data_IF_725936953728
#
_entry.id   IF_725936953728
#
_cell.length_a   1.000
_cell.length_b   1.000
_cell.length_c   1.000
_cell.angle_alpha   90.00
_cell.angle_beta   90.00
_cell.angle_gamma   90.00
#
_symmetry.space_group_name_H-M   'P 1'
#
loop_
_entity.id
_entity.type
_entity.pdbx_description
1 polymer ?
#
# COMPACT_ATOMS: atom_id res chain seq x y z
N UNK A 1 14.17 -15.41 35.51
CA UNK A 1 12.89 -16.35 34.67
C UNK A 1 12.51 -15.66 33.35
N UNK A 2 11.96 -16.35 32.30
CA UNK A 2 10.99 -16.34 31.51
C UNK A 2 9.20 -15.61 32.43
N UNK A 3 9.58 -14.26 31.78
CA UNK A 3 8.41 -13.66 32.30
C UNK A 3 7.00 -13.85 31.14
N UNK A 4 5.95 -14.70 32.24
CA UNK A 4 4.67 -15.03 31.73
C UNK A 4 4.13 -13.63 30.87
N UNK A 5 3.65 -13.62 29.81
CA UNK A 5 2.63 -12.72 28.83
C UNK A 5 1.40 -12.65 30.01
N UNK A 6 1.19 -11.29 30.26
CA UNK A 6 -0.37 -11.07 30.66
C UNK A 6 -1.29 -11.51 29.59
N UNK A 7 -2.56 -12.01 30.47
CA UNK A 7 -3.37 -12.95 29.56
C UNK A 7 -4.30 -11.71 28.88
N UNK A 8 -4.48 -10.89 29.30
CA UNK A 8 -4.23 -9.19 28.04
C UNK A 8 -3.81 -9.24 26.67
N UNK A 9 -2.17 -9.25 27.09
CA UNK A 9 -1.60 -9.57 25.90
C UNK A 9 -1.54 -10.35 24.96
N UNK A 10 -1.78 -11.42 25.73
CA UNK A 10 -2.25 -12.95 25.30
C UNK A 10 -3.30 -12.59 24.66
N UNK A 11 -4.50 -12.25 24.79
CA UNK A 11 -5.91 -12.21 24.10
C UNK A 11 -5.92 -11.17 22.97
N UNK A 12 -5.18 -9.81 23.23
CA UNK A 12 -4.73 -9.00 22.42
C UNK A 12 -4.03 -9.50 21.58
N UNK A 13 -3.10 -10.63 21.81
CA UNK A 13 -1.84 -10.83 20.22
C UNK A 13 -3.00 -12.19 19.50
N UNK A 14 -3.62 -12.77 20.22
CA UNK A 14 -4.61 -13.68 19.36
C UNK A 14 -5.61 -13.12 18.60
N UNK A 15 -6.52 -11.85 19.45
CA UNK A 15 -7.46 -11.24 18.54
C UNK A 15 -7.09 -10.62 17.17
N UNK A 16 -5.49 -9.96 17.10
CA UNK A 16 -5.24 -9.56 15.88
C UNK A 16 -4.79 -10.82 15.03
N UNK A 17 -4.60 -11.83 15.73
CA UNK A 17 -4.29 -12.70 14.58
C UNK A 17 -5.50 -13.87 14.09
N UNK A 18 -6.51 -13.77 15.10
CA UNK A 18 -7.59 -14.04 14.24
C UNK A 18 -8.78 -12.77 13.33
N UNK A 19 -8.36 -11.65 13.98
CA UNK A 19 -8.96 -10.76 12.69
C UNK A 19 -8.06 -10.54 11.18
N UNK A 20 -6.64 -11.16 11.35
CA UNK A 20 -6.06 -11.30 10.21
C UNK A 20 -5.84 -12.35 9.24
N UNK A 21 -6.85 -13.37 9.92
CA UNK A 21 -7.46 -14.07 8.92
C UNK A 21 -8.15 -13.95 7.90
N UNK A 22 -8.75 -12.80 7.88
CA UNK A 22 -9.89 -11.89 7.05
C UNK A 22 -9.37 -10.67 6.72
N UNK A 23 -7.95 -10.43 6.23
CA UNK A 23 -7.46 -10.03 4.93
C UNK A 23 -8.50 -10.20 3.91
N UNK A 24 -9.42 -9.81 3.53
CA UNK A 24 -10.76 -9.65 3.08
C UNK A 24 -9.52 -8.96 1.89
N UNK A 25 -9.39 -10.07 0.78
CA UNK A 25 -8.60 -9.33 -0.33
C UNK A 25 -9.41 -8.24 -1.28
N UNK A 26 -9.09 -6.38 -0.12
CA UNK A 26 -10.15 -5.66 -0.83
C UNK A 26 -9.41 -5.37 -2.20
N UNK A 27 -9.89 -6.14 -3.00
CA UNK A 27 -10.42 -5.79 -4.50
C UNK A 27 -9.30 -3.96 -5.19
N UNK A 28 -8.13 -4.27 -5.45
CA UNK A 28 -7.67 -2.79 -6.11
C UNK A 28 -8.80 -2.42 -6.18
N UNK A 29 -9.42 -1.73 -5.89
CA UNK A 29 -10.48 -0.53 -6.50
C UNK A 29 -10.26 0.69 -7.71
N UNK A 30 -8.83 0.39 -7.62
CA UNK A 30 -8.20 0.32 -8.85
C UNK A 30 -8.64 -0.34 -10.29
N UNK A 31 -8.74 -0.05 -11.70
CA UNK A 31 -9.38 -0.18 -12.88
C UNK A 31 -7.51 0.14 -13.90
N UNK A 32 -7.28 -0.86 -14.86
CA UNK A 32 -6.06 -0.32 -16.14
C UNK A 32 -6.65 0.93 -16.57
N UNK A 33 -5.66 1.82 -16.93
CA UNK A 33 -6.39 3.11 -17.54
C UNK A 33 -6.85 4.10 -16.61
N UNK A 34 -7.30 4.01 -15.05
CA UNK A 34 -7.58 4.77 -14.17
C UNK A 34 -6.53 5.95 -13.95
N UNK A 35 -7.02 7.03 -13.49
CA UNK A 35 -6.10 8.30 -13.45
C UNK A 35 -5.74 8.47 -11.73
N UNK A 36 -4.69 8.00 -11.32
CA UNK A 36 -4.09 8.03 -10.24
C UNK A 36 -2.84 9.02 -9.78
N UNK A 37 -2.97 9.61 -8.56
CA UNK A 37 -1.92 10.41 -8.24
C UNK A 37 -1.21 9.91 -6.45
N UNK A 38 0.19 9.84 -7.18
CA UNK A 38 1.34 9.19 -5.61
C UNK A 38 0.89 10.00 -4.74
N UNK A 39 0.76 10.01 -3.12
CA UNK A 39 0.59 10.68 -2.21
C UNK A 39 1.92 10.11 -1.48
N UNK A 40 2.65 9.71 -1.75
CA UNK A 40 3.73 9.07 -0.65
C UNK A 40 4.85 8.93 -1.36
N UNK A 41 6.34 8.84 -0.90
CA UNK A 41 7.95 8.36 -1.32
C UNK A 41 8.16 9.20 -2.73
N UNK A 42 9.09 9.03 -3.42
CA UNK A 42 9.93 9.75 -4.28
C UNK A 42 9.41 10.00 -5.13
N UNK A 43 8.13 9.59 -5.80
CA UNK A 43 7.34 10.11 -6.74
C UNK A 43 5.90 11.04 -6.10
N UNK A 44 6.06 11.33 -5.21
CA UNK A 44 5.12 12.30 -4.05
C UNK A 44 4.61 13.19 -5.22
N UNK A 45 3.48 13.40 -5.72
CA UNK A 45 2.36 14.54 -6.38
C UNK A 45 2.91 14.10 -7.85
N UNK A 46 3.53 13.15 -8.41
CA UNK A 46 3.11 12.86 -9.53
C UNK A 46 2.26 12.01 -10.43
N UNK A 47 1.22 12.43 -10.83
CA UNK A 47 -0.07 11.72 -11.61
C UNK A 47 0.12 10.62 -12.68
N UNK A 48 -0.59 9.75 -12.72
CA UNK A 48 -0.05 8.98 -14.17
C UNK A 48 -1.38 7.92 -14.44
N UNK A 49 -1.03 7.23 -15.47
CA UNK A 49 -2.18 5.70 -15.51
C UNK A 49 -1.78 5.16 -15.05
N UNK A 50 -2.72 3.61 -14.44
CA UNK A 50 -2.39 2.65 -14.19
C UNK A 50 -2.33 1.91 -15.24
N UNK A 51 -1.56 1.09 -15.42
CA UNK A 51 -1.06 0.05 -16.57
C UNK A 51 -1.35 -1.66 -16.18
N UNK A 52 -1.29 -1.90 -14.83
CA UNK A 52 -1.70 -3.08 -14.46
C UNK A 52 -2.01 -3.04 -13.13
N UNK A 53 -2.68 -4.14 -12.92
CA UNK A 53 -3.15 -3.86 -11.24
C UNK A 53 -2.59 -5.88 -10.58
N UNK A 54 -1.96 -5.76 -9.92
CA UNK A 54 -1.87 -6.98 -9.36
C UNK A 54 -2.23 -7.26 -7.71
N UNK A 55 -3.69 -7.61 -7.98
CA UNK A 55 -4.90 -7.75 -6.85
C UNK A 55 -4.18 -8.91 -5.93
N UNK A 56 -3.28 -9.95 -6.25
CA UNK A 56 -2.92 -10.53 -4.97
C UNK A 56 -1.27 -10.41 -4.36
N UNK A 57 -0.87 -9.33 -5.04
CA UNK A 57 0.19 -8.66 -4.17
C UNK A 57 -0.29 -7.18 -3.69
N UNK A 58 -1.01 -6.53 -4.17
CA UNK A 58 -2.09 -5.11 -3.41
C UNK A 58 -0.45 -4.18 -4.35
N UNK A 59 -0.59 -4.29 -5.68
CA UNK A 59 0.36 -3.97 -6.38
C UNK A 59 -0.52 -2.81 -7.74
N UNK A 60 0.46 -2.11 -7.78
CA UNK A 60 -0.20 -1.20 -9.02
C UNK A 60 1.29 -1.08 -10.15
N UNK A 61 1.16 -1.24 -11.26
CA UNK A 61 2.12 -0.54 -12.06
C UNK A 61 1.63 0.58 -12.45
N UNK A 62 2.02 1.77 -12.69
CA UNK A 62 1.72 3.29 -12.63
C UNK A 62 2.89 3.79 -14.05
N UNK A 63 2.04 3.79 -15.00
CA UNK A 63 2.84 4.67 -16.00
C UNK A 63 2.66 6.63 -15.53
N UNK A 64 4.10 7.21 -15.66
CA UNK A 64 3.99 8.28 -15.05
C UNK A 64 4.48 9.15 -15.84
N UNK A 65 4.67 10.61 -16.57
CA UNK A 65 5.05 11.07 -17.46
C UNK A 65 5.81 12.20 -16.44
N UNK A 66 7.18 12.38 -16.37
CA UNK A 66 8.22 13.32 -16.04
C UNK A 66 8.78 14.46 -16.54
N UNK A 67 8.05 15.13 -17.34
CA UNK A 67 8.23 16.38 -18.27
C UNK A 67 8.10 17.51 -17.68
N UNK A 68 7.66 18.01 -16.33
CA UNK A 68 7.35 18.95 -16.24
C UNK A 68 7.81 19.75 -14.89
N UNK A 69 9.14 19.41 -14.79
CA UNK A 69 9.78 19.99 -13.52
C UNK A 69 11.34 20.44 -14.40
N UNK A 70 11.46 21.70 -14.39
CA UNK A 70 12.93 21.85 -14.31
C UNK A 70 13.66 21.79 -12.98
N UNK A 71 13.99 20.34 -13.07
CA UNK A 71 15.08 20.16 -11.65
C UNK A 71 16.10 20.84 -11.71
N UNK A 72 15.99 21.67 -10.97
CA UNK A 72 17.18 22.59 -10.10
C UNK A 72 18.64 22.08 -10.55
N UNK A 73 19.17 22.77 -11.30
CA UNK A 73 20.81 22.67 -11.33
C UNK A 73 21.19 23.41 -10.99
N UNK A 74 21.75 22.88 -9.23
CA UNK A 74 22.76 23.46 -8.09
C UNK A 74 24.29 22.65 -8.30
#
# INVERSE_FOLDING_TARGET
>A
MPQALKQEEVNRILGIVEGSKGKEVVRSLFKVGDHVKVTDGPFLDFSGFVKEVNDEKQKLKVSVSIFGRPTRLN
#
